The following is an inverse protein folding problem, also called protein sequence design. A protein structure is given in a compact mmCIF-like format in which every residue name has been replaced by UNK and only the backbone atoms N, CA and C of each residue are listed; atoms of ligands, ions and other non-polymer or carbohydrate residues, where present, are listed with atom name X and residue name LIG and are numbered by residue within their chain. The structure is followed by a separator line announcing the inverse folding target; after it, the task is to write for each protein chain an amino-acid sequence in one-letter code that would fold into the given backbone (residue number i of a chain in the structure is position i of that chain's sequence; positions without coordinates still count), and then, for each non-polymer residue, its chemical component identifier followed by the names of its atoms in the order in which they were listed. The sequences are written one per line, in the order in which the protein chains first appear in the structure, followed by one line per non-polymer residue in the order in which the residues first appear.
data_IF_641640850660
#
_entry.id   IF_641640850660
#
_cell.length_a   1.000
_cell.length_b   1.000
_cell.length_c   1.000
_cell.angle_alpha   90.00
_cell.angle_beta   90.00
_cell.angle_gamma   90.00
#
_symmetry.space_group_name_H-M   'P 1'
#
loop_
_entity.id
_entity.type
_entity.pdbx_description
1 polymer ?
#
# COMPACT_ATOMS: atom_id res chain seq x y z
N UNK A 1 -17.05 -8.62 18.06
CA UNK A 1 -17.29 -6.83 18.96
C UNK A 1 -16.94 -6.45 18.33
N UNK A 2 -15.24 -5.64 17.94
CA UNK A 2 -14.50 -4.81 18.35
C UNK A 2 -15.17 -3.59 17.05
N UNK A 3 -15.52 -4.11 15.76
CA UNK A 3 -15.87 -3.77 14.47
C UNK A 3 -17.43 -2.82 14.65
N UNK A 4 -18.29 -3.96 15.24
CA UNK A 4 -19.55 -3.17 15.57
C UNK A 4 -18.88 -1.60 16.63
N UNK A 5 -18.56 -2.04 17.67
CA UNK A 5 -18.19 -1.09 19.09
C UNK A 5 -17.81 0.40 18.14
N UNK A 6 -17.04 0.10 17.17
CA UNK A 6 -15.82 1.28 16.72
C UNK A 6 -16.91 2.21 15.49
N UNK A 7 -17.81 1.31 14.88
CA UNK A 7 -18.78 1.60 13.87
C UNK A 7 -19.92 2.29 14.15
N UNK A 8 -20.67 1.98 15.96
CA UNK A 8 -21.88 2.39 16.24
C UNK A 8 -21.54 3.76 16.40
N UNK A 9 -20.43 4.28 17.18
CA UNK A 9 -19.64 5.81 17.24
C UNK A 9 -19.88 6.52 16.07
N UNK A 10 -19.85 6.36 14.74
CA UNK A 10 -20.23 7.01 13.54
C UNK A 10 -21.39 7.10 12.64
N UNK A 11 -21.64 8.38 12.40
CA UNK A 11 -22.86 8.38 11.61
C UNK A 11 -23.32 7.55 10.93
N UNK A 12 -24.32 7.30 10.29
CA UNK A 12 -25.31 6.57 9.52
C UNK A 12 -25.30 6.90 8.15
N UNK A 13 -24.82 8.01 7.94
CA UNK A 13 -24.23 8.83 6.52
C UNK A 13 -22.49 7.93 6.28
N UNK A 14 -21.77 8.24 7.01
CA UNK A 14 -20.64 7.73 7.13
C UNK A 14 -20.25 5.97 7.52
N UNK A 15 -21.33 5.17 8.02
CA UNK A 15 -21.24 3.96 7.83
C UNK A 15 -21.48 3.89 6.25
N UNK A 16 -22.41 4.28 5.43
CA UNK A 16 -22.70 4.15 4.16
C UNK A 16 -21.60 4.44 3.14
N UNK A 17 -20.87 5.58 3.52
CA UNK A 17 -19.17 5.87 2.90
C UNK A 17 -18.57 5.05 2.64
N UNK A 18 -18.27 4.01 3.97
CA UNK A 18 -17.59 3.17 4.67
C UNK A 18 -17.54 2.28 3.87
N UNK A 19 -19.08 1.56 3.60
CA UNK A 19 -19.56 0.61 2.61
C UNK A 19 -19.95 0.66 1.50
N UNK A 20 -19.48 1.64 0.66
CA UNK A 20 -19.61 1.78 -0.54
C UNK A 20 -18.42 2.06 -0.54
N UNK A 21 -16.90 1.82 -0.11
CA UNK A 21 -15.59 2.07 -0.22
C UNK A 21 -14.71 0.52 -0.01
N UNK A 22 -15.48 -0.48 1.07
CA UNK A 22 -15.19 -1.37 1.30
C UNK A 22 -15.88 -2.65 0.04
N UNK A 23 -16.86 -2.35 -0.53
CA UNK A 23 -17.90 -3.12 -0.99
C UNK A 23 -18.69 -3.80 0.07
N UNK A 24 -20.06 -3.87 0.14
CA UNK A 24 -21.34 -4.53 0.78
C UNK A 24 -21.05 -6.00 1.78
N UNK A 25 -20.33 -6.86 0.74
CA UNK A 25 -19.32 -8.29 0.78
C UNK A 25 -18.83 -8.41 2.02
N UNK A 26 -17.93 -7.09 2.16
CA UNK A 26 -16.96 -7.07 2.77
C UNK A 26 -16.92 -6.11 4.26
N UNK A 27 -17.90 -5.41 4.32
CA UNK A 27 -18.56 -4.49 5.14
C UNK A 27 -19.53 -5.46 6.05
N UNK A 28 -20.54 -6.57 5.58
CA UNK A 28 -21.25 -7.17 6.26
C UNK A 28 -20.52 -8.29 6.53
N UNK A 29 -19.62 -8.74 6.37
CA UNK A 29 -18.47 -9.68 6.62
C UNK A 29 -17.62 -9.33 8.05
N UNK A 30 -17.48 -7.74 7.64
CA UNK A 30 -16.62 -7.22 9.28
C UNK A 30 -17.76 -6.64 10.28
N UNK A 31 -18.84 -7.15 9.83
CA UNK A 31 -19.96 -6.66 10.79
C UNK A 31 -20.71 -7.92 11.85
N UNK A 32 -20.86 -9.17 11.03
CA UNK A 32 -21.45 -10.28 11.33
C UNK A 32 -20.18 -11.45 12.34
N UNK A 33 -18.88 -10.93 11.71
CA UNK A 33 -17.86 -11.59 12.36
C UNK A 33 -17.83 -13.26 12.09
N UNK A 34 -18.09 -13.57 10.88
CA UNK A 34 -18.02 -14.92 11.04
C UNK A 34 -19.02 -16.20 10.93
N UNK A 35 -19.70 -16.03 11.71
CA UNK A 35 -20.88 -16.66 12.02
C UNK A 35 -22.07 -16.95 10.83
N UNK A 36 -22.09 -17.71 9.84
CA UNK A 36 -22.88 -17.61 9.07
C UNK A 36 -22.84 -16.87 8.10
N UNK A 37 -22.94 -16.60 7.08
CA UNK A 37 -23.12 -16.44 5.56
C UNK A 37 -23.07 -17.33 4.47
N UNK A 38 -24.11 -18.04 4.43
CA UNK A 38 -24.57 -19.16 3.62
C UNK A 38 -24.35 -18.63 1.99
N UNK A 39 -23.82 -19.54 1.05
CA UNK A 39 -23.34 -18.67 -0.08
C UNK A 39 -24.82 -18.77 -0.89
N UNK A 40 -25.36 -17.67 -1.00
CA UNK A 40 -26.08 -17.57 -2.41
C UNK A 40 -25.29 -17.26 -3.31
N UNK A 41 -24.91 -17.88 -4.27
CA UNK A 41 -25.37 -18.13 -5.68
C UNK A 41 -25.56 -16.66 -6.49
N UNK A 42 -24.74 -15.88 -6.93
CA UNK A 42 -24.88 -15.40 -8.35
C UNK A 42 -23.86 -14.84 -9.11
N UNK A 43 -23.05 -15.78 -9.78
CA UNK A 43 -21.83 -15.44 -10.63
C UNK A 43 -22.29 -15.08 -12.02
N UNK A 44 -22.76 -13.67 -11.87
CA UNK A 44 -23.09 -13.75 -13.29
C UNK A 44 -22.20 -12.05 -13.59
N UNK A 45 -21.28 -12.16 -13.92
CA UNK A 45 -20.13 -11.06 -15.20
C UNK A 45 -18.81 -11.49 -15.68
N UNK A 46 -18.68 -12.21 -15.96
CA UNK A 46 -17.46 -12.40 -17.24
C UNK A 46 -17.56 -12.73 -18.63
N UNK A 47 -18.04 -11.95 -19.12
CA UNK A 47 -17.87 -12.04 -20.69
C UNK A 47 -17.08 -10.67 -21.32
N UNK A 48 -15.46 -11.19 -21.12
CA UNK A 48 -14.63 -10.53 -22.28
C UNK A 48 -13.54 -11.36 -22.44
N UNK A 49 -13.42 -11.57 -23.62
CA UNK A 49 -11.53 -11.19 -24.56
C UNK A 49 -11.30 -12.66 -24.17
N UNK A 50 -12.18 -13.93 -25.33
CA UNK A 50 -10.81 -14.91 -25.31
C UNK A 50 -10.94 -15.26 -26.86
N UNK A 51 -10.21 -14.17 -27.33
CA UNK A 51 -10.27 -14.86 -29.12
C UNK A 51 -8.75 -14.67 -29.61
N UNK A 52 -7.77 -14.09 -28.72
CA UNK A 52 -6.46 -13.58 -29.13
C UNK A 52 -5.48 -15.32 -28.80
N UNK A 53 -6.50 -16.16 -28.03
CA UNK A 53 -5.60 -17.24 -27.56
C UNK A 53 -5.13 -18.45 -28.32
N UNK A 54 -6.25 -18.43 -29.33
CA UNK A 54 -6.44 -19.09 -30.30
C UNK A 54 -5.14 -20.01 -31.13
N UNK A 55 -4.28 -18.52 -32.16
CA UNK A 55 -3.23 -19.08 -32.69
C UNK A 55 -1.56 -19.30 -32.08
N UNK A 56 -1.75 -19.37 -30.62
CA UNK A 56 -0.52 -19.90 -30.30
C UNK A 56 -0.38 -21.58 -29.33
N UNK A 57 -1.83 -21.25 -29.40
CA UNK A 57 -2.01 -23.65 -29.19
C UNK A 57 -1.65 -24.16 -30.21
N UNK A 58 -2.07 -23.70 -31.76
CA UNK A 58 -1.37 -24.73 -32.69
C UNK A 58 0.19 -25.10 -33.05
N UNK A 59 0.61 -24.14 -33.19
CA UNK A 59 2.32 -24.10 -32.59
C UNK A 59 3.03 -24.58 -31.74
N UNK A 60 2.08 -24.85 -30.31
CA UNK A 60 2.72 -25.75 -28.98
C UNK A 60 2.32 -27.11 -29.29
N UNK A 61 1.33 -27.03 -29.94
CA UNK A 61 0.96 -28.89 -30.28
C UNK A 61 2.17 -29.70 -31.15
N UNK A 62 2.43 -28.61 -32.23
CA UNK A 62 3.60 -29.27 -33.54
C UNK A 62 5.15 -29.41 -32.34
N UNK A 63 4.94 -28.23 -31.71
CA UNK A 63 6.76 -28.31 -31.34
C UNK A 63 6.44 -29.59 -30.11
N UNK A 64 5.48 -29.83 -29.47
CA UNK A 64 5.30 -30.53 -28.83
C UNK A 64 5.53 -32.38 -29.27
N UNK A 65 4.79 -32.89 -30.37
CA UNK A 65 4.77 -33.70 -31.38
C UNK A 65 6.11 -33.90 -32.23
N UNK A 66 7.05 -33.09 -32.14
CA UNK A 66 8.72 -32.83 -32.88
C UNK A 66 9.47 -33.38 -31.63
N UNK A 67 9.30 -33.19 -30.55
CA UNK A 67 10.17 -32.97 -29.12
C UNK A 67 9.76 -34.70 -29.10
N UNK A 68 8.90 -35.46 -29.21
CA UNK A 68 8.89 -36.83 -28.98
C UNK A 68 9.86 -38.28 -29.85
N UNK A 69 10.13 -37.06 -30.69
CA UNK A 69 10.57 -37.65 -32.12
C UNK A 69 12.20 -37.57 -32.48
N UNK A 70 12.94 -36.93 -31.76
CA UNK A 70 14.32 -36.94 -31.72
C UNK A 70 14.26 -35.83 -33.38
N UNK A 71 13.70 -35.52 -34.15
CA UNK A 71 13.73 -35.25 -35.24
C UNK A 71 13.59 -33.55 -35.29
N UNK A 72 14.79 -32.79 -36.64
CA UNK A 72 14.61 -31.24 -36.55
C UNK A 72 13.65 -30.72 -36.83
N UNK A 73 13.45 -29.64 -36.08
CA UNK A 73 12.63 -28.74 -36.57
C UNK A 73 12.75 -27.85 -37.05
N UNK A 74 11.83 -27.12 -37.91
CA UNK A 74 12.09 -26.13 -39.17
C UNK A 74 11.54 -25.24 -38.60
N UNK A 75 12.72 -23.67 -38.16
CA UNK A 75 12.21 -22.70 -38.25
C UNK A 75 12.29 -21.24 -39.16
N UNK A 76 11.13 -19.95 -38.49
CA UNK A 76 11.33 -19.52 -39.92
C UNK A 76 12.66 -18.55 -39.60
N UNK A 77 13.61 -18.44 -40.39
CA UNK A 77 14.45 -17.73 -40.67
C UNK A 77 14.65 -15.72 -39.92
N UNK A 78 13.43 -15.54 -40.27
CA UNK A 78 13.39 -14.20 -39.35
C UNK A 78 13.57 -13.90 -37.68
N UNK A 79 13.05 -15.60 -37.08
CA UNK A 79 13.45 -15.42 -35.81
C UNK A 79 14.41 -15.50 -35.38
N UNK A 80 14.98 -14.64 -34.84
CA UNK A 80 16.39 -14.46 -34.19
C UNK A 80 17.11 -15.58 -33.28
N UNK A 81 17.86 -16.30 -33.81
CA UNK A 81 18.57 -17.10 -32.74
C UNK A 81 19.00 -16.52 -31.29
N UNK A 82 18.14 -17.69 -30.24
CA UNK A 82 18.21 -17.04 -28.59
C UNK A 82 20.48 -16.88 -28.93
N UNK A 83 20.38 -15.59 -28.07
CA UNK A 83 21.37 -15.49 -27.98
C UNK A 83 21.83 -16.46 -26.59
N UNK A 84 23.14 -17.72 -26.61
CA UNK A 84 23.16 -18.41 -25.66
C UNK A 84 23.22 -17.66 -24.89
N UNK A 85 22.85 -17.98 -23.60
CA UNK A 85 22.75 -17.12 -22.45
C UNK A 85 24.40 -17.30 -21.72
N UNK A 86 25.38 -16.61 -22.20
CA UNK A 86 26.25 -16.58 -21.29
C UNK A 86 26.17 -16.47 -19.51
N UNK A 87 25.90 -17.97 -19.34
CA UNK A 87 25.67 -18.31 -18.07
C UNK A 87 26.53 -17.68 -17.46
N UNK A 88 26.52 -15.86 -16.59
CA UNK A 88 27.02 -15.15 -15.72
C UNK A 88 28.09 -15.88 -15.10
N UNK A 89 28.80 -15.89 -15.33
CA UNK A 89 29.98 -16.48 -14.52
C UNK A 89 30.00 -15.97 -13.08
N UNK A 90 28.85 -16.61 -12.39
CA UNK A 90 28.15 -16.85 -11.27
C UNK A 90 29.39 -16.57 -10.54
N UNK A 91 29.35 -15.04 -10.08
CA UNK A 91 30.81 -14.57 -9.09
C UNK A 91 31.16 -15.07 -8.06
N UNK A 92 31.57 -16.53 -7.83
CA UNK A 92 31.82 -17.55 -7.07
C UNK A 92 33.33 -16.88 -6.75
N UNK A 93 33.28 -15.72 -5.72
CA UNK A 93 34.84 -16.02 -5.22
C UNK A 93 34.71 -14.30 -5.30
N UNK A 94 34.17 -12.92 -5.66
CA UNK A 94 34.32 -11.89 -5.16
C UNK A 94 33.78 -11.71 -3.66
N UNK A 95 34.58 -11.80 -2.49
CA UNK A 95 34.12 -11.22 -1.53
C UNK A 95 33.49 -9.94 -1.39
N UNK A 96 32.16 -9.71 -1.30
CA UNK A 96 31.57 -8.70 -0.34
C UNK A 96 32.15 -8.15 -0.10
N UNK A 97 32.91 -6.75 0.43
CA UNK A 97 33.31 -6.09 1.28
C UNK A 97 32.00 -5.13 1.66
N UNK A 98 30.50 -5.99 2.37
CA UNK A 98 30.07 -5.42 2.79
C UNK A 98 30.32 -4.89 4.05
N UNK A 99 29.68 -3.69 4.38
CA UNK A 99 29.39 -3.02 5.82
C UNK A 99 28.72 -3.96 6.54
N UNK A 100 29.42 -4.77 7.58
CA UNK A 100 29.24 -5.50 8.70
C UNK A 100 27.42 -5.33 9.20
N UNK A 101 27.06 -4.41 9.48
CA UNK A 101 25.49 -3.71 9.88
C UNK A 101 24.53 -4.32 8.46
N UNK A 102 25.19 -4.19 6.96
CA UNK A 102 24.36 -4.76 6.26
C UNK A 102 24.07 -6.29 5.25
N UNK A 103 24.90 -6.89 6.64
CA UNK A 103 25.74 -8.58 6.42
C UNK A 103 24.09 -8.98 6.70
N UNK A 104 23.97 -9.82 6.00
CA UNK A 104 23.07 -11.25 6.56
C UNK A 104 23.56 -12.12 7.23
N UNK A 105 24.33 -11.96 7.76
CA UNK A 105 24.92 -13.20 8.68
C UNK A 105 25.14 -12.08 10.30
N UNK A 106 24.48 -10.75 10.67
CA UNK A 106 24.09 -10.45 12.04
C UNK A 106 22.61 -10.10 12.66
N UNK A 107 21.65 -10.76 11.13
CA UNK A 107 20.25 -10.78 11.42
C UNK A 107 19.21 -9.69 10.70
N UNK A 108 18.17 -10.34 10.74
CA UNK A 108 16.99 -9.29 10.18
C UNK A 108 17.11 -7.80 11.10
N UNK A 109 16.29 -7.00 10.42
CA UNK A 109 15.87 -5.41 10.49
C UNK A 109 14.56 -5.76 11.69
N UNK A 110 14.88 -5.78 12.93
CA UNK A 110 13.27 -5.87 13.31
C UNK A 110 13.04 -4.18 13.87
N UNK A 111 12.22 -4.04 13.06
CA UNK A 111 11.43 -2.41 13.06
C UNK A 111 10.61 -2.01 14.71
N UNK A 112 10.03 -3.15 15.65
CA UNK A 112 9.66 -2.94 16.40
C UNK A 112 10.68 -2.81 17.68
N UNK A 113 11.92 -3.40 17.95
CA UNK A 113 13.11 -3.36 18.83
C UNK A 113 13.81 -2.14 18.30
N UNK A 114 13.93 -1.87 17.03
CA UNK A 114 14.86 -0.91 16.89
C UNK A 114 14.30 0.72 17.08
N UNK A 115 12.91 0.87 17.05
CA UNK A 115 12.08 2.29 17.59
C UNK A 115 12.01 2.05 18.58
N UNK A 116 12.36 0.76 19.48
CA UNK A 116 11.77 1.13 20.88
C UNK A 116 13.30 1.26 21.78
N UNK A 117 14.87 0.78 21.07
CA UNK A 117 16.29 0.87 21.18
C UNK A 117 16.71 2.57 20.95
N UNK A 118 16.32 2.97 19.85
CA UNK A 118 16.52 4.22 19.33
C UNK A 118 15.57 5.69 19.59
N UNK A 119 14.54 5.63 20.22
CA UNK A 119 13.22 5.98 20.76
C UNK A 119 14.00 7.80 21.25
N UNK A 120 15.18 7.37 21.28
CA UNK A 120 15.39 8.95 21.78
C UNK A 120 15.69 9.91 20.87
N UNK A 121 16.06 9.03 19.15
CA UNK A 121 16.46 10.39 18.15
C UNK A 121 15.41 10.71 17.84
N UNK A 122 14.42 9.97 18.30
CA UNK A 122 12.83 11.15 17.91
C UNK A 122 12.57 12.63 18.55
N UNK A 123 13.50 11.87 19.95
CA UNK A 123 12.90 13.41 21.21
C UNK A 123 14.13 14.42 20.44
N UNK A 124 15.19 13.78 20.45
CA UNK A 124 16.29 15.00 19.63
C UNK A 124 15.45 15.50 18.83
N UNK A 125 15.36 14.73 17.74
CA UNK A 125 14.61 15.54 16.41
C UNK A 125 13.20 16.34 16.57
N UNK A 126 12.57 16.47 17.76
CA UNK A 126 11.89 17.11 18.34
C UNK A 126 12.25 18.15 19.26
N UNK A 127 13.02 18.05 20.13
CA UNK A 127 13.92 19.47 20.42
C UNK A 127 14.49 20.27 19.48
N UNK A 128 15.15 19.43 18.20
CA UNK A 128 16.06 20.55 16.66
C UNK A 128 14.85 21.00 16.29
N UNK A 129 13.59 20.35 15.97
CA UNK A 129 12.48 21.43 15.58
C UNK A 129 11.92 22.39 16.54
N UNK A 130 12.25 22.58 17.47
CA UNK A 130 12.16 23.38 18.30
C UNK A 130 13.08 24.60 18.13
N UNK A 131 14.23 24.19 17.62
CA UNK A 131 15.03 25.09 17.84
C UNK A 131 15.02 25.52 16.16
N UNK A 132 15.16 25.38 15.42
CA UNK A 132 14.87 25.70 14.47
C UNK A 132 13.72 26.69 13.82
N UNK A 133 12.69 26.54 14.83
CA UNK A 133 11.39 27.27 14.34
C UNK A 133 11.81 28.21 15.52
N UNK A 134 12.81 28.43 16.40
CA UNK A 134 13.22 29.70 16.88
C UNK A 134 13.83 30.27 16.06
N UNK A 135 15.13 30.14 15.56
CA UNK A 135 16.43 30.19 14.68
C UNK A 135 15.15 30.93 13.25
N UNK A 136 13.97 30.11 12.46
CA UNK A 136 13.47 30.69 11.98
C UNK A 136 12.56 32.01 12.18
N UNK A 137 12.57 32.12 13.21
CA UNK A 137 11.81 34.02 13.92
C UNK A 137 12.88 34.45 13.66
N UNK A 138 14.03 34.58 13.69
CA UNK A 138 14.88 35.28 14.20
C UNK A 138 15.97 35.50 13.11
N UNK A 139 15.61 35.05 12.24
CA UNK A 139 16.33 35.10 10.40
C UNK A 139 15.33 36.28 10.19
N UNK A 140 16.27 37.04 9.48
CA UNK A 140 15.82 38.10 8.26
C UNK A 140 16.14 37.83 7.23
N UNK A 141 17.15 37.31 6.58
CA UNK A 141 17.38 36.92 5.44
C UNK A 141 16.56 36.32 4.44
N UNK A 142 15.98 36.24 3.46
CA UNK A 142 14.72 35.61 2.65
C UNK A 142 15.55 34.55 2.42
N UNK A 143 16.47 34.45 2.10
CA UNK A 143 17.43 32.70 1.89
C UNK A 143 17.30 31.67 2.83
N UNK A 144 18.27 31.97 3.83
CA UNK A 144 18.11 31.43 4.64
C UNK A 144 16.92 31.05 5.59
N UNK A 145 16.12 31.88 5.42
CA UNK A 145 14.70 31.23 5.78
C UNK A 145 13.89 30.50 4.91
N UNK A 146 14.27 30.09 3.68
CA UNK A 146 13.82 29.45 3.01
C UNK A 146 14.19 27.82 3.09
N UNK A 147 15.74 28.00 3.12
CA UNK A 147 16.72 26.85 3.59
C UNK A 147 15.49 26.18 4.94
N UNK A 148 15.65 26.94 6.30
CA UNK A 148 15.36 26.91 7.23
C UNK A 148 13.73 26.31 7.41
N UNK A 149 12.68 26.75 6.63
CA UNK A 149 11.64 26.35 6.16
C UNK A 149 11.72 24.70 5.37
N UNK A 150 12.25 24.28 4.53
CA UNK A 150 12.57 23.02 4.11
C UNK A 150 13.05 21.61 5.03
N UNK A 151 13.49 22.76 5.76
CA UNK A 151 14.66 21.69 6.63
C UNK A 151 13.06 21.63 7.72
N UNK A 152 12.75 22.32 8.30
CA UNK A 152 11.43 22.20 9.57
C UNK A 152 10.74 21.35 8.32
N UNK A 153 10.26 21.19 7.47
CA UNK A 153 9.18 20.69 6.69
C UNK A 153 9.75 19.15 6.55
N UNK A 154 10.79 19.10 6.54
CA UNK A 154 11.29 17.36 6.41
C UNK A 154 11.58 17.04 7.88
N UNK A 155 11.82 17.68 8.92
CA UNK A 155 12.15 17.03 10.05
C UNK A 155 10.62 17.01 10.76
N UNK A 156 9.63 17.60 10.29
CA UNK A 156 8.29 17.35 10.71
C UNK A 156 7.65 16.57 10.29
N UNK A 157 7.83 15.96 9.20
CA UNK A 157 7.38 14.95 8.32
C UNK A 157 8.02 13.63 8.65
N UNK A 158 9.29 13.52 9.06
CA UNK A 158 10.23 12.60 9.52
C UNK A 158 9.31 12.00 10.88
N UNK A 159 9.49 12.96 11.81
CA UNK A 159 8.65 13.27 13.13
C UNK A 159 7.17 12.80 12.85
N UNK A 160 6.38 12.91 11.87
CA UNK A 160 4.54 12.54 11.96
C UNK A 160 4.91 11.06 11.78
N UNK A 161 5.46 11.20 10.75
CA UNK A 161 5.92 9.26 10.35
C UNK A 161 5.95 8.52 11.26
N UNK A 162 7.05 8.93 11.97
CA UNK A 162 7.28 8.03 13.19
C UNK A 162 5.71 7.65 14.48
N UNK A 163 5.41 9.09 14.57
CA UNK A 163 4.16 9.30 15.82
C UNK A 163 2.87 8.14 14.81
N UNK A 164 2.81 8.72 13.30
CA UNK A 164 1.47 7.69 12.53
C UNK A 164 2.19 5.91 12.79
N UNK A 165 3.38 5.65 12.60
CA UNK A 165 3.45 4.37 12.81
C UNK A 165 3.21 3.94 14.45
N UNK A 166 3.60 4.59 15.47
CA UNK A 166 3.22 4.13 16.79
C UNK A 166 2.01 4.24 17.12
N UNK A 167 1.18 5.15 16.02
CA UNK A 167 -0.20 5.46 16.35
C UNK A 167 -0.94 4.03 15.75
N UNK A 168 -0.59 3.41 14.36
CA UNK A 168 -0.67 1.95 14.37
C UNK A 168 -0.53 0.70 15.19
N UNK A 169 0.77 0.87 15.77
CA UNK A 169 1.29 -0.14 16.55
C UNK A 169 0.56 -0.27 17.91
N UNK A 170 0.02 1.13 18.20
CA UNK A 170 -0.61 1.26 19.55
C UNK A 170 -2.11 0.51 19.32
N UNK A 171 -2.67 0.70 18.35
CA UNK A 171 -4.41 0.44 17.70
C UNK A 171 -4.02 -0.96 17.57
N UNK A 172 -2.77 -2.30 16.95
CA UNK A 172 -2.80 -3.09 17.09
C UNK A 172 -2.42 -3.98 18.78
N UNK A 173 -1.84 -3.46 19.14
CA UNK A 173 -1.89 -3.60 20.38
C UNK A 173 -3.34 -3.48 21.20
N UNK A 174 -3.74 -2.24 21.41
CA UNK A 174 -5.11 -2.30 21.84
C UNK A 174 -6.59 -3.28 21.39
N UNK A 175 -5.80 -4.19 20.07
CA UNK A 175 -6.47 -4.99 19.82
C UNK A 175 -6.42 -6.08 20.59
N UNK A 176 -4.97 -6.75 20.66
CA UNK A 176 -4.22 -7.67 21.47
C UNK A 176 -4.93 -7.93 22.74
N UNK A 177 -4.59 -6.79 23.46
CA UNK A 177 -4.97 -6.66 25.18
C UNK A 177 -6.51 -6.98 24.85
N UNK A 178 -7.08 -7.01 24.18
CA UNK A 178 -8.61 -6.85 24.33
C UNK A 178 -8.78 -8.30 23.94
N UNK A 179 -8.45 -8.45 23.11
CA UNK A 179 -8.65 -10.13 22.60
C UNK A 179 -8.32 -11.48 23.59
N UNK A 180 -6.78 -11.05 24.45
CA UNK A 180 -6.79 -11.71 25.29
C UNK A 180 -7.39 -11.18 26.50
N UNK A 181 -8.46 -10.34 26.88
CA UNK A 181 -9.62 -10.30 27.69
C UNK A 181 -10.23 -10.94 27.53
N UNK A 182 -11.07 -10.77 26.13
CA UNK A 182 -11.95 -11.92 25.96
C UNK A 182 -11.69 -13.37 26.03
N UNK A 183 -10.25 -14.11 25.62
CA UNK A 183 -10.18 -15.44 25.70
C UNK A 183 -10.02 -15.89 27.43
N UNK A 184 -9.50 -14.64 28.24
CA UNK A 184 -9.74 -15.32 29.68
C UNK A 184 -10.96 -14.96 30.25
N UNK A 185 -12.10 -14.44 29.65
CA UNK A 185 -13.34 -14.77 30.13
C UNK A 185 -14.08 -15.70 29.85
N UNK A 186 -13.63 -16.20 28.90
CA UNK A 186 -13.79 -18.00 28.15
C UNK A 186 -14.44 -17.57 27.12
N UNK A 187 -14.76 -16.42 26.48
CA UNK A 187 -15.49 -16.10 24.91
C UNK A 187 -14.62 -16.05 24.11
N UNK A 188 -15.22 -16.59 22.57
CA UNK A 188 -14.70 -16.20 21.60
C UNK A 188 -13.90 -15.55 21.02
N UNK A 189 -12.42 -15.59 20.93
CA UNK A 189 -11.81 -14.24 20.23
C UNK A 189 -11.74 -14.21 18.72
N UNK A 190 -12.38 -13.18 18.45
CA UNK A 190 -12.30 -12.98 16.87
C UNK A 190 -10.96 -12.87 15.92
N UNK A 191 -11.21 -13.53 15.21
CA UNK A 191 -9.91 -13.11 14.12
C UNK A 191 -10.29 -11.96 13.41
N UNK A 192 -8.69 -11.10 13.81
CA UNK A 192 -9.07 -9.93 12.94
C UNK A 192 -8.18 -10.13 11.61
N UNK A 193 -8.51 -10.36 10.40
CA UNK A 193 -8.46 -10.10 9.79
C UNK A 193 -8.08 -8.53 8.71
N UNK A 194 -7.31 -8.72 7.73
CA UNK A 194 -6.71 -7.67 7.28
C UNK A 194 -7.03 -5.88 7.16
N UNK A 195 -8.87 -7.01 6.25
CA UNK A 195 -9.97 -5.90 5.84
C UNK A 195 -10.13 -5.33 6.96
N UNK A 196 -10.99 -5.77 7.99
CA UNK A 196 -11.11 -5.35 9.20
C UNK A 196 -10.46 -4.02 10.12
N UNK A 197 -8.57 -4.93 10.03
CA UNK A 197 -7.90 -3.86 10.65
C UNK A 197 -7.85 -2.24 9.80
N UNK A 198 -7.92 -2.34 8.14
CA UNK A 198 -8.11 -1.28 7.43
C UNK A 198 -9.46 -0.61 8.01
N UNK A 199 -10.56 -1.41 8.14
CA UNK A 199 -11.90 -0.37 8.52
C UNK A 199 -11.51 -0.25 9.95
N UNK A 200 -11.30 -0.32 10.85
CA UNK A 200 -10.83 0.03 11.94
C UNK A 200 -10.09 0.91 12.35
N UNK A 201 -8.84 1.47 11.00
CA UNK A 201 -7.76 2.38 11.68
C UNK A 201 -9.03 3.67 10.86
N UNK A 202 -9.50 3.25 9.70
CA UNK A 202 -10.43 4.66 8.94
C UNK A 202 -11.18 4.80 10.11
N UNK A 203 -12.15 4.15 10.74
CA UNK A 203 -12.98 4.58 11.84
C UNK A 203 -12.40 5.25 13.16
N UNK A 204 -11.17 5.18 13.11
CA UNK A 204 -10.31 6.30 13.97
C UNK A 204 -9.80 7.21 13.50
N UNK A 205 -9.09 7.12 12.24
CA UNK A 205 -8.62 8.14 11.74
C UNK A 205 -10.24 9.50 11.32
N UNK A 206 -11.30 9.04 10.96
CA UNK A 206 -12.30 9.52 10.72
C UNK A 206 -12.66 10.34 12.25
N UNK A 207 -12.99 9.39 13.23
CA UNK A 207 -13.35 10.34 14.56
C UNK A 207 -12.17 11.23 15.33
N UNK A 208 -10.66 11.45 14.26
CA UNK A 208 -9.90 11.96 14.98
C UNK A 208 -9.98 13.57 14.08
N UNK A 209 -10.45 13.18 12.64
CA UNK A 209 -10.64 14.33 12.08
C UNK A 209 -11.86 14.46 11.91
N UNK A 210 -12.92 14.20 12.73
CA UNK A 210 -14.50 14.59 13.39
C UNK A 210 -13.64 15.52 14.21
N UNK A 211 -13.31 15.20 15.16
CA UNK A 211 -13.21 15.73 16.68
C UNK A 211 -12.07 17.34 16.54
N UNK A 212 -10.96 17.57 15.55
CA UNK A 212 -10.11 18.09 14.96
C UNK A 212 -10.74 19.19 14.07
N UNK A 213 -12.40 18.81 13.60
CA UNK A 213 -13.06 19.94 12.52
C UNK A 213 -12.57 19.68 11.45
N UNK A 214 -11.49 18.83 10.67
CA UNK A 214 -10.92 18.24 9.78
C UNK A 214 -11.25 17.95 8.72
N UNK A 215 -12.55 17.27 8.41
CA UNK A 215 -12.87 16.50 8.43
C UNK A 215 -13.69 16.66 6.90
N UNK A 216 -14.33 17.68 6.44
CA UNK A 216 -14.45 18.42 5.09
C UNK A 216 -13.17 18.72 4.48
N UNK A 217 -12.28 19.55 5.18
CA UNK A 217 -10.57 19.20 4.18
C UNK A 217 -9.96 18.01 3.68
N UNK A 218 -10.46 16.84 4.29
CA UNK A 218 -10.03 15.92 4.11
C UNK A 218 -10.77 15.61 2.79
N UNK A 219 -12.13 15.33 3.34
CA UNK A 219 -12.90 14.65 2.39
C UNK A 219 -12.72 15.37 0.25
N UNK A 220 -12.53 16.62 0.85
CA UNK A 220 -12.15 17.74 -0.35
C UNK A 220 -11.08 17.17 -1.22
N UNK A 221 -9.54 16.94 -0.04
CA UNK A 221 -8.60 16.82 -0.81
C UNK A 221 -8.71 15.07 -1.68
N UNK A 222 -9.62 14.60 -0.43
CA UNK A 222 -9.65 12.88 -1.23
C UNK A 222 -10.31 12.84 -2.84
N UNK A 223 -11.79 14.02 -3.06
CA UNK A 223 -12.10 14.00 -4.09
C UNK A 223 -11.41 14.14 -5.07
N UNK A 224 -11.14 15.59 -4.93
CA UNK A 224 -9.86 16.07 -6.08
C UNK A 224 -8.85 14.83 -5.92
N UNK A 225 -8.12 14.36 -5.13
CA UNK A 225 -7.10 13.09 -5.39
C UNK A 225 -7.78 11.93 -6.50
N UNK A 226 -8.89 11.52 -6.40
CA UNK A 226 -9.54 10.83 -6.93
C UNK A 226 -10.29 11.08 -8.40
N UNK A 227 -10.16 12.34 -8.32
CA UNK A 227 -10.37 12.58 -9.86
C UNK A 227 -9.73 12.78 -11.07
N UNK A 228 -8.59 13.05 -10.16
CA UNK A 228 -7.01 13.60 -10.54
C UNK A 228 -7.03 12.00 -11.13
N UNK A 229 -7.44 11.18 -10.27
CA UNK A 229 -6.85 9.45 -10.91
C UNK A 229 -7.83 8.82 -12.00
N UNK A 230 -8.80 9.07 -11.62
CA UNK A 230 -10.15 8.60 -12.90
C UNK A 230 -9.69 9.19 -13.83
N UNK A 231 -9.14 10.50 -14.27
CA UNK A 231 -8.37 11.51 -15.57
C UNK A 231 -7.47 10.55 -15.93
N UNK A 232 -6.29 10.18 -15.03
CA UNK A 232 -5.08 9.61 -15.48
C UNK A 232 -5.78 8.20 -16.40
N UNK A 233 -6.87 8.00 -15.39
CA UNK A 233 -7.25 6.19 -16.68
C UNK A 233 -7.78 6.36 -17.47
N UNK A 234 -8.36 7.35 -17.81
CA UNK A 234 -9.28 7.64 -18.73
C UNK A 234 -7.72 8.15 -20.01
N UNK A 235 -8.59 7.02 -21.47
CA UNK A 235 -7.64 7.29 -22.41
C UNK A 235 -7.64 8.41 -22.93
N UNK A 236 -6.37 9.18 -22.96
CA UNK A 236 -6.09 10.67 -24.04
C UNK A 236 -6.42 10.34 -25.44
N UNK A 237 -7.20 11.42 -25.67
CA UNK A 237 -7.25 11.44 -27.08
C UNK A 237 -6.14 11.43 -27.88
N UNK A 238 -5.31 10.62 -28.52
CA UNK A 238 -3.96 11.11 -29.36
C UNK A 238 -4.64 11.96 -30.25
N UNK A 239 -3.87 12.93 -30.33
CA UNK A 239 -3.60 14.46 -30.91
C UNK A 239 -2.97 14.08 -32.69
N UNK A 240 -3.69 13.51 -33.14
CA UNK A 240 -2.84 13.58 -34.40
C UNK A 240 -2.56 14.64 -35.01
N UNK A 241 -1.35 15.47 -35.80
CA UNK A 241 -0.63 16.31 -35.63
C UNK A 241 -0.53 16.23 -36.96
N UNK A 242 -1.57 16.20 -37.84
CA UNK A 242 -1.52 15.83 -39.25
C UNK A 242 -2.35 16.81 -40.05
N UNK A 243 -2.54 17.89 -39.77
CA UNK A 243 -3.23 18.78 -40.39
C UNK A 243 -3.15 19.86 -39.96
N UNK A 244 -1.90 20.84 -40.75
CA UNK A 244 -2.12 22.50 -40.71
C UNK A 244 -0.54 22.45 -41.60
N UNK A 245 -0.68 22.38 -42.65
CA UNK A 245 0.55 22.42 -43.74
C UNK A 245 -0.27 22.22 -45.31
N UNK A 246 -1.52 23.93 -45.79
CA UNK A 246 -1.62 24.06 -46.38
C UNK A 246 -1.29 25.61 -46.72
N UNK A 247 -0.43 25.74 -47.63
CA UNK A 247 -0.27 27.07 -48.40
C UNK A 247 -0.37 26.83 -49.99
#
# INVERSE_FOLDING_TARGET
MFFRDKVAKVSLRDMLEIQERLGTKSFTKALQNDEEVEKDEDDDNEQATNETKKSTSLNKKILNEAISKSEPIEMSSKRRPRKRDQVPVHMRGKRKIMDPRFSEQFGDYNAREFRESYHFITDMRRKELNELKKQLKACQDPTEKTKLKTVINRLKSQVKNVDDLDRVEKISKDIQEKSEKLADGGESTPYITKEVRKVMKLATTYTDLKNTGRIDAYLSKKRKRLASKKKKQMPTRRINNDEDEDD
#
